data_IF_194990852207
#
_entry.id   IF_194990852207
#
_cell.length_a   1.000
_cell.length_b   1.000
_cell.length_c   1.000
_cell.angle_alpha   90.00
_cell.angle_beta   90.00
_cell.angle_gamma   90.00
#
_symmetry.space_group_name_H-M   'P 1'
#
loop_
_entity.id
_entity.type
_entity.pdbx_description
1 polymer ?
#
# COMPACT_ATOMS: atom_id res chain seq x y z
N UNK A 1 -7.84 14.51 -29.02
CA UNK A 1 -8.27 13.15 -28.55
C UNK A 1 -8.50 11.93 -29.54
N UNK A 2 -7.78 11.36 -29.87
CA UNK A 2 -8.37 10.29 -30.98
C UNK A 2 -9.92 9.86 -30.42
N UNK A 3 -10.58 10.23 -31.74
CA UNK A 3 -11.99 9.70 -31.37
C UNK A 3 -11.99 8.20 -31.63
N UNK A 4 -12.55 7.20 -30.64
CA UNK A 4 -12.39 6.02 -30.57
C UNK A 4 -14.17 5.67 -31.33
N UNK A 5 -13.63 4.61 -32.25
CA UNK A 5 -14.71 3.95 -32.90
C UNK A 5 -15.85 3.32 -32.27
N UNK A 6 -16.88 2.63 -32.64
CA UNK A 6 -17.91 2.71 -31.82
C UNK A 6 -18.05 1.11 -31.38
N UNK A 7 -16.96 -0.01 -31.79
CA UNK A 7 -16.25 -0.76 -31.17
C UNK A 7 -15.50 -0.90 -30.09
N UNK A 8 -14.93 -0.05 -30.17
CA UNK A 8 -13.90 0.24 -28.97
C UNK A 8 -14.42 1.04 -27.74
N UNK A 9 -15.73 1.68 -27.86
CA UNK A 9 -15.89 2.68 -27.08
C UNK A 9 -17.57 1.29 -25.86
N UNK A 10 -17.52 0.03 -26.96
CA UNK A 10 -18.79 -0.68 -26.56
C UNK A 10 -17.33 -2.06 -25.37
N UNK A 11 -16.37 -1.85 -26.41
CA UNK A 11 -14.56 -2.83 -25.25
C UNK A 11 -15.05 -2.23 -23.70
N UNK A 12 -14.45 -0.98 -23.65
CA UNK A 12 -14.56 0.17 -22.94
C UNK A 12 -15.73 0.09 -21.78
N UNK A 13 -16.70 0.48 -22.06
CA UNK A 13 -18.02 0.33 -21.67
C UNK A 13 -18.06 -0.89 -20.43
N UNK A 14 -17.52 -2.30 -21.49
CA UNK A 14 -18.07 -3.44 -20.61
C UNK A 14 -16.27 -3.69 -19.43
N UNK A 15 -15.39 -3.16 -20.14
CA UNK A 15 -14.35 -2.63 -19.03
C UNK A 15 -15.11 -2.38 -17.58
N UNK A 16 -15.64 -1.62 -17.92
CA UNK A 16 -16.10 0.19 -16.59
C UNK A 16 -16.51 -1.11 -16.00
N UNK A 17 -17.65 -1.64 -16.22
CA UNK A 17 -19.21 -2.50 -16.01
C UNK A 17 -18.50 -3.45 -14.94
N UNK A 18 -16.99 -4.49 -15.27
CA UNK A 18 -16.42 -5.08 -14.82
C UNK A 18 -15.88 -4.58 -13.61
N UNK A 19 -15.01 -3.64 -13.70
CA UNK A 19 -14.72 -3.13 -12.59
C UNK A 19 -15.15 -2.39 -11.91
N UNK A 20 -16.85 -1.70 -11.82
CA UNK A 20 -18.02 -1.78 -11.05
C UNK A 20 -18.30 -2.68 -10.35
N UNK A 21 -18.16 -4.35 -11.23
CA UNK A 21 -18.87 -5.30 -10.57
C UNK A 21 -18.00 -5.58 -9.26
N UNK A 22 -16.33 -5.03 -9.43
CA UNK A 22 -15.83 -5.68 -8.26
C UNK A 22 -15.98 -4.81 -7.04
N UNK A 23 -16.59 -5.85 -5.82
CA UNK A 23 -16.57 -5.05 -4.27
C UNK A 23 -15.06 -4.93 -3.78
N UNK A 24 -15.07 -3.91 -3.07
CA UNK A 24 -13.76 -3.15 -2.63
C UNK A 24 -13.88 -3.33 -1.12
N UNK A 25 -12.23 -4.64 -0.99
CA UNK A 25 -12.45 -4.39 0.35
C UNK A 25 -11.59 -4.10 1.76
N UNK A 26 -11.82 -3.37 2.52
CA UNK A 26 -11.32 -2.37 3.30
C UNK A 26 -10.38 -3.39 4.19
N UNK A 27 -9.12 -3.04 4.31
CA UNK A 27 -7.71 -3.67 5.12
C UNK A 27 -7.72 -3.29 6.30
N UNK A 28 -8.28 -2.85 6.90
CA UNK A 28 -8.36 -2.45 8.76
C UNK A 28 -7.95 -3.40 9.53
N UNK A 29 -8.21 -4.88 9.42
CA UNK A 29 -8.17 -5.42 9.99
C UNK A 29 -6.53 -6.08 9.89
N UNK A 30 -5.98 -6.05 8.37
CA UNK A 30 -5.03 -6.62 8.28
C UNK A 30 -3.57 -5.25 8.72
N UNK A 31 -4.51 -3.70 8.76
CA UNK A 31 -3.77 -2.86 9.65
C UNK A 31 -3.42 -2.97 10.67
N UNK A 32 -4.33 -3.66 11.66
CA UNK A 32 -4.87 -3.73 13.10
C UNK A 32 -3.94 -4.82 13.78
N UNK A 33 -3.93 -6.23 13.03
CA UNK A 33 -2.59 -6.97 12.94
C UNK A 33 -1.36 -6.99 13.07
N UNK A 34 -1.10 -6.09 11.72
CA UNK A 34 0.32 -5.66 11.66
C UNK A 34 0.63 -4.39 12.55
N UNK A 35 0.04 -3.57 13.38
CA UNK A 35 0.45 -2.80 14.05
C UNK A 35 1.50 -3.03 15.17
N UNK A 36 1.47 -4.47 15.98
CA UNK A 36 1.86 -5.14 17.12
C UNK A 36 3.72 -5.34 16.46
N UNK A 37 3.90 -5.87 15.45
CA UNK A 37 5.18 -5.85 14.56
C UNK A 37 5.36 -4.65 13.88
N UNK A 38 5.08 -3.31 13.80
CA UNK A 38 5.56 -2.24 13.46
C UNK A 38 6.43 -1.72 14.09
N UNK A 39 7.68 -1.57 14.19
CA UNK A 39 9.23 -1.55 14.76
C UNK A 39 8.77 0.19 15.19
N UNK A 40 7.94 1.28 14.13
CA UNK A 40 7.81 2.29 14.23
C UNK A 40 6.78 2.58 15.01
N UNK A 41 6.08 1.87 15.17
CA UNK A 41 4.59 1.74 16.47
C UNK A 41 5.06 1.10 17.41
N UNK A 42 5.81 0.44 17.86
CA UNK A 42 5.74 -0.84 19.01
C UNK A 42 7.33 -0.34 19.42
N UNK A 43 7.51 0.44 20.81
CA UNK A 43 9.01 1.04 21.30
C UNK A 43 10.23 -0.60 21.59
N UNK A 44 9.18 -1.71 21.80
CA UNK A 44 10.17 -2.77 22.45
C UNK A 44 10.43 -2.89 21.31
N UNK A 45 10.37 -3.27 19.93
CA UNK A 45 10.97 -3.39 18.40
C UNK A 45 12.29 -2.42 18.37
N UNK A 46 12.08 -1.52 18.68
CA UNK A 46 13.07 -0.39 18.46
C UNK A 46 14.71 -0.73 19.71
N UNK A 47 14.16 -1.46 20.43
CA UNK A 47 15.65 -1.99 21.36
C UNK A 47 16.54 -2.77 20.67
N UNK A 48 15.83 -3.50 19.18
CA UNK A 48 16.94 -4.18 18.61
C UNK A 48 17.25 -3.40 17.24
N UNK A 49 17.11 -2.46 17.41
CA UNK A 49 17.13 -1.43 15.92
C UNK A 49 18.85 -1.06 16.23
N UNK A 50 19.62 -1.95 14.98
CA UNK A 50 21.19 -1.79 14.79
C UNK A 50 21.28 0.21 14.35
N UNK A 51 20.59 0.81 14.43
CA UNK A 51 20.52 2.54 14.14
C UNK A 51 20.03 2.90 15.46
N UNK A 52 19.28 2.93 16.34
CA UNK A 52 18.89 3.32 17.57
C UNK A 52 20.09 3.66 18.37
N UNK A 53 21.36 3.10 18.96
CA UNK A 53 22.42 2.96 19.14
C UNK A 53 23.62 2.96 18.44
N UNK A 54 23.90 3.23 17.60
CA UNK A 54 25.48 3.68 16.84
C UNK A 54 25.76 5.14 17.36
N UNK A 55 26.39 5.43 18.36
CA UNK A 55 26.65 6.60 19.01
C UNK A 55 27.91 6.85 17.82
N UNK A 56 27.78 8.41 17.41
CA UNK A 56 29.12 9.34 16.63
C UNK A 56 29.18 8.67 15.18
N UNK A 57 28.74 9.00 14.07
CA UNK A 57 29.47 9.19 12.94
C UNK A 57 30.64 9.69 13.26
N UNK A 58 31.66 8.44 12.74
CA UNK A 58 33.08 8.90 12.51
C UNK A 58 32.98 9.04 10.78
N UNK A 59 33.25 10.38 10.62
CA UNK A 59 33.63 10.80 9.02
C UNK A 59 35.46 10.51 9.49
N UNK A 60 35.55 9.20 8.57
CA UNK A 60 37.42 9.73 8.18
C UNK A 60 37.57 10.15 7.62
#
# INVERSE_FOLDING_TARGET
MDEWDLPQWKKEVESLKYQLAYKREMFVKWIEDGIPEDPFLNPELMKNNPWVEKGKCTIL
#
